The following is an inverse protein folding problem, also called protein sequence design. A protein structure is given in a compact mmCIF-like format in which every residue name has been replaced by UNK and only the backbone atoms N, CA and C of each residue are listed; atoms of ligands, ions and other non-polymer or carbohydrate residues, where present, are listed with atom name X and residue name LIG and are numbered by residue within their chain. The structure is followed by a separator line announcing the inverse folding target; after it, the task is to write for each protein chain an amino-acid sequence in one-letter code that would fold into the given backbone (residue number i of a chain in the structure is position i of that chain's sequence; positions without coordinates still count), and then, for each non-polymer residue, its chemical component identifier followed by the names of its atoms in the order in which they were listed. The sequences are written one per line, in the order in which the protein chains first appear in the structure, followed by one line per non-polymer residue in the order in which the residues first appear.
data_IF_818656762686
#
_entry.id   IF_818656762686
#
_cell.length_a   1.000
_cell.length_b   1.000
_cell.length_c   1.000
_cell.angle_alpha   90.00
_cell.angle_beta   90.00
_cell.angle_gamma   90.00
#
_symmetry.space_group_name_H-M   'P 1'
#
loop_
_entity.id
_entity.type
_entity.pdbx_description
1 polymer ?
#
# COMPACT_ATOMS: atom_id res chain seq x y z
N UNK A 1 -52.90 -1.60 -16.78
CA UNK A 1 -51.71 -0.91 -17.24
C UNK A 1 -50.79 -0.88 -15.99
N UNK A 2 -49.89 -1.65 -16.11
CA UNK A 2 -48.61 -2.31 -15.34
C UNK A 2 -47.75 -1.23 -15.30
N UNK A 3 -47.23 -0.29 -14.88
CA UNK A 3 -46.15 0.82 -14.99
C UNK A 3 -44.79 -0.05 -13.92
N UNK A 4 -44.09 -0.63 -14.73
CA UNK A 4 -43.15 -1.26 -14.19
C UNK A 4 -41.64 -0.01 -14.04
N UNK A 5 -41.67 0.67 -13.06
CA UNK A 5 -41.10 1.64 -12.32
C UNK A 5 -39.80 0.61 -12.80
N UNK A 6 -38.57 0.61 -13.73
CA UNK A 6 -37.50 0.80 -14.04
C UNK A 6 -36.52 1.39 -13.08
N UNK A 7 -36.09 0.94 -11.59
CA UNK A 7 -35.12 2.07 -11.11
C UNK A 7 -33.50 1.38 -11.39
N UNK A 8 -33.44 2.00 -12.62
CA UNK A 8 -32.18 1.90 -12.60
C UNK A 8 -31.35 2.44 -11.44
N UNK A 9 -30.33 1.75 -11.23
CA UNK A 9 -29.75 2.35 -9.81
C UNK A 9 -28.64 3.44 -10.57
N UNK A 10 -28.63 4.82 -10.31
CA UNK A 10 -27.21 5.85 -10.75
C UNK A 10 -26.44 4.69 -9.72
N UNK A 11 -25.20 5.03 -10.52
CA UNK A 11 -23.72 4.55 -10.65
C UNK A 11 -22.74 5.71 -10.18
N UNK A 12 -21.70 5.52 -9.11
CA UNK A 12 -21.46 6.73 -8.50
C UNK A 12 -19.85 6.65 -9.17
N UNK A 13 -19.57 7.53 -9.73
CA UNK A 13 -18.05 8.17 -10.27
C UNK A 13 -17.14 8.89 -9.62
N UNK A 14 -15.89 8.83 -9.38
CA UNK A 14 -14.76 9.85 -8.97
C UNK A 14 -14.31 10.34 -10.06
N UNK A 15 -14.45 11.67 -9.78
CA UNK A 15 -13.75 11.97 -10.72
C UNK A 15 -12.29 13.32 -10.51
N UNK A 16 -10.95 13.76 -11.27
CA UNK A 16 -10.26 14.67 -10.59
C UNK A 16 -10.76 15.59 -11.86
N UNK A 17 -10.99 16.92 -11.31
CA UNK A 17 -11.16 18.04 -12.75
C UNK A 17 -10.44 18.94 -12.34
N UNK A 18 -9.83 19.65 -13.12
CA UNK A 18 -9.11 20.91 -13.10
C UNK A 18 -10.04 22.34 -13.05
N UNK A 19 -10.75 22.90 -11.87
CA UNK A 19 -11.48 24.06 -11.97
C UNK A 19 -10.40 25.43 -11.66
N UNK A 20 -10.87 26.16 -13.03
CA UNK A 20 -10.32 27.55 -13.12
C UNK A 20 -11.56 29.22 -13.42
N UNK A 21 -11.00 29.56 -11.88
CA UNK A 21 -11.93 30.82 -11.63
C UNK A 21 -10.87 31.93 -11.25
N UNK A 22 -11.24 32.96 -11.26
CA UNK A 22 -10.25 34.70 -11.47
C UNK A 22 -8.91 33.95 -11.07
N UNK A 23 -8.65 33.97 -12.28
CA UNK A 23 -6.85 33.27 -12.32
C UNK A 23 -6.24 32.26 -11.23
N UNK A 24 -7.39 31.71 -10.46
CA UNK A 24 -7.15 30.37 -9.58
C UNK A 24 -7.29 29.01 -10.48
N UNK A 25 -6.70 28.27 -10.48
CA UNK A 25 -6.45 26.68 -11.06
C UNK A 25 -6.20 25.95 -9.65
N UNK A 26 -7.40 25.32 -9.29
CA UNK A 26 -7.29 24.17 -8.56
C UNK A 26 -8.16 22.98 -9.45
N UNK A 27 -7.18 21.91 -8.53
CA UNK A 27 -7.59 20.82 -8.65
C UNK A 27 -9.00 19.78 -7.93
N UNK A 28 -9.65 19.40 -8.24
CA UNK A 28 -10.57 18.78 -7.16
C UNK A 28 -11.33 17.46 -7.64
N UNK A 29 -11.44 17.04 -6.43
CA UNK A 29 -11.76 15.56 -6.55
C UNK A 29 -13.67 15.52 -5.96
N UNK A 30 -14.26 15.14 -6.91
CA UNK A 30 -15.82 15.38 -7.14
C UNK A 30 -16.20 14.00 -7.16
N UNK A 31 -17.75 13.70 -6.79
CA UNK A 31 -18.35 11.98 -7.12
C UNK A 31 -19.54 13.03 -7.49
N UNK A 32 -19.72 12.08 -9.05
CA UNK A 32 -20.75 12.46 -9.97
C UNK A 32 -21.45 10.96 -9.68
N UNK A 33 -23.18 11.14 -10.21
CA UNK A 33 -23.98 9.67 -10.12
C UNK A 33 -24.44 9.81 -11.53
N UNK A 34 -24.17 9.01 -12.29
CA UNK A 34 -25.05 8.56 -13.74
C UNK A 34 -25.20 7.04 -13.81
N UNK A 35 -26.02 6.84 -15.15
CA UNK A 35 -26.23 5.95 -15.74
C UNK A 35 -24.78 4.68 -15.72
N UNK A 36 -24.54 5.03 -16.80
CA UNK A 36 -23.22 4.79 -17.53
C UNK A 36 -21.87 6.16 -17.33
N UNK A 37 -20.65 4.84 -17.44
CA UNK A 37 -19.20 6.01 -17.54
C UNK A 37 -19.46 6.89 -18.60
N UNK A 38 -20.12 6.62 -19.65
CA UNK A 38 -19.93 7.74 -21.19
C UNK A 38 -21.17 9.12 -20.28
N UNK A 39 -22.18 8.56 -19.76
CA UNK A 39 -22.98 9.82 -19.25
C UNK A 39 -22.10 10.46 -17.93
N UNK A 40 -21.51 9.97 -17.23
CA UNK A 40 -20.77 10.34 -16.17
C UNK A 40 -19.45 11.22 -16.78
N UNK A 41 -18.82 10.76 -18.35
CA UNK A 41 -17.81 11.61 -18.56
C UNK A 41 -18.32 12.66 -19.82
N UNK A 42 -19.68 12.76 -20.41
CA UNK A 42 -20.16 13.94 -21.04
C UNK A 42 -20.75 14.91 -19.84
N UNK A 43 -21.48 14.65 -18.84
CA UNK A 43 -21.98 15.61 -17.92
C UNK A 43 -20.21 16.41 -16.75
N UNK A 44 -19.52 15.43 -16.78
CA UNK A 44 -18.19 16.25 -16.25
C UNK A 44 -18.06 17.04 -17.77
N UNK A 45 -17.66 16.45 -18.86
CA UNK A 45 -17.24 17.48 -19.68
C UNK A 45 -17.91 18.64 -20.00
N UNK A 46 -19.48 18.65 -20.19
CA UNK A 46 -20.27 19.95 -20.18
C UNK A 46 -19.83 20.99 -18.84
N UNK A 47 -19.69 20.08 -17.65
CA UNK A 47 -19.85 20.93 -16.61
C UNK A 47 -17.91 21.94 -16.04
N UNK A 48 -17.39 21.05 -16.55
CA UNK A 48 -15.98 21.65 -16.44
C UNK A 48 -15.14 21.55 -17.80
N UNK A 49 -15.47 21.04 -19.04
CA UNK A 49 -15.00 21.25 -20.11
C UNK A 49 -14.49 19.63 -20.21
N UNK A 50 -14.13 19.09 -21.33
CA UNK A 50 -13.38 17.98 -21.37
C UNK A 50 -11.61 18.25 -21.39
N UNK A 51 -11.36 19.13 -21.58
CA UNK A 51 -9.57 19.33 -21.05
C UNK A 51 -9.29 19.15 -19.77
N UNK A 52 -10.65 19.98 -19.08
CA UNK A 52 -10.29 19.83 -17.60
C UNK A 52 -10.61 18.56 -17.04
N UNK A 53 -11.04 17.39 -17.18
CA UNK A 53 -11.32 16.21 -16.77
C UNK A 53 -10.49 15.40 -16.98
N UNK A 54 -9.54 15.20 -15.57
CA UNK A 54 -8.28 14.68 -15.77
C UNK A 54 -8.26 13.02 -15.50
N UNK A 55 -9.48 12.34 -14.56
CA UNK A 55 -9.21 11.39 -14.79
C UNK A 55 -11.08 11.23 -14.40
N UNK A 56 -11.49 9.68 -14.99
CA UNK A 56 -12.85 9.52 -14.31
C UNK A 56 -12.90 8.01 -14.05
N UNK A 57 -13.26 6.96 -12.80
CA UNK A 57 -13.29 6.14 -12.48
C UNK A 57 -14.80 5.48 -11.62
N UNK A 58 -15.54 4.24 -12.06
CA UNK A 58 -15.92 3.93 -10.86
C UNK A 58 -16.04 3.92 -9.83
N UNK A 59 -17.02 4.24 -8.60
CA UNK A 59 -16.58 4.24 -7.97
C UNK A 59 -17.80 3.11 -6.98
N UNK A 60 -17.57 2.41 -6.68
CA UNK A 60 -18.63 1.19 -5.75
C UNK A 60 -18.42 1.89 -4.33
N UNK A 61 -19.57 2.26 -3.79
CA UNK A 61 -20.05 2.89 -2.37
C UNK A 61 -19.09 1.80 -1.08
N UNK A 62 -19.24 0.55 -1.71
CA UNK A 62 -18.73 -0.66 -0.83
C UNK A 62 -17.44 -0.84 -0.85
N UNK A 63 -16.34 0.22 -1.31
CA UNK A 63 -15.25 0.56 -1.15
C UNK A 63 -15.13 1.80 0.18
N UNK A 64 -16.05 1.54 1.12
CA UNK A 64 -15.54 1.90 2.59
C UNK A 64 -13.97 1.91 2.09
N UNK A 65 -14.40 3.49 2.64
CA UNK A 65 -12.66 4.38 2.81
C UNK A 65 -11.80 3.36 3.75
N UNK A 66 -11.10 2.16 3.07
CA UNK A 66 -10.11 1.42 4.05
C UNK A 66 -9.19 2.92 4.41
N UNK A 67 -9.37 3.01 5.55
CA UNK A 67 -8.57 4.13 6.83
C UNK A 67 -7.40 3.07 7.16
N UNK A 68 -7.17 1.92 6.59
CA UNK A 68 -5.80 1.35 6.27
C UNK A 68 -4.65 2.20 5.78
N UNK A 69 -5.02 3.26 5.78
CA UNK A 69 -3.83 4.31 6.18
C UNK A 69 -4.12 5.25 7.27
N UNK A 70 -4.54 4.64 8.53
CA UNK A 70 -4.50 5.04 9.63
C UNK A 70 -2.78 4.89 9.89
N UNK A 71 -2.06 5.74 9.88
CA UNK A 71 -0.38 5.71 10.71
C UNK A 71 -0.83 4.83 11.76
N UNK A 72 -0.29 3.60 12.18
CA UNK A 72 -0.14 2.89 12.92
C UNK A 72 0.24 3.56 14.06
N UNK A 73 -0.12 3.88 14.89
CA UNK A 73 -0.30 4.88 16.32
C UNK A 73 1.52 4.92 16.65
N UNK A 74 1.68 5.89 17.43
CA UNK A 74 2.91 6.06 17.42
C UNK A 74 3.58 4.91 18.70
N UNK A 75 2.60 4.26 19.42
CA UNK A 75 2.88 3.09 19.94
C UNK A 75 3.03 1.85 19.59
N UNK A 76 2.71 1.54 18.33
CA UNK A 76 2.79 0.49 17.64
C UNK A 76 3.39 0.30 16.72
N UNK A 77 4.22 1.61 15.82
CA UNK A 77 5.45 1.79 15.68
C UNK A 77 6.42 1.81 16.09
N UNK A 78 6.02 2.32 17.47
CA UNK A 78 7.47 1.61 18.37
C UNK A 78 7.65 0.26 18.50
N UNK A 79 6.71 -0.64 18.59
CA UNK A 79 6.59 -1.92 19.23
C UNK A 79 7.48 -2.49 17.70
N UNK A 80 7.01 -2.13 16.67
CA UNK A 80 7.54 -2.93 15.97
C UNK A 80 9.03 -2.37 15.57
N UNK A 81 9.13 -1.44 15.50
CA UNK A 81 11.10 -0.52 15.70
C UNK A 81 11.82 -1.89 16.69
N UNK A 82 10.96 -2.26 17.67
CA UNK A 82 11.61 -2.77 18.55
C UNK A 82 11.84 -4.15 18.34
N UNK A 83 10.56 -4.56 17.48
CA UNK A 83 10.72 -6.20 16.71
C UNK A 83 11.60 -6.19 16.00
N UNK A 84 11.65 -5.07 15.21
CA UNK A 84 12.82 -5.42 14.26
C UNK A 84 14.37 -4.92 14.72
N UNK A 85 14.44 -4.47 15.33
CA UNK A 85 15.89 -4.57 16.28
C UNK A 85 16.08 -5.53 17.24
N UNK A 86 15.13 -6.67 17.80
CA UNK A 86 14.93 -7.47 18.45
C UNK A 86 15.68 -8.96 17.25
N UNK A 87 14.84 -8.88 16.06
CA UNK A 87 14.81 -9.74 15.03
C UNK A 87 16.67 -9.55 14.72
N UNK A 88 17.06 -8.16 14.41
CA UNK A 88 18.56 -8.00 13.79
C UNK A 88 19.61 -8.38 15.45
N UNK A 89 19.07 -8.22 16.15
CA UNK A 89 20.19 -8.42 17.60
C UNK A 89 20.28 -10.23 17.32
N UNK A 90 19.06 -11.12 16.98
CA UNK A 90 18.77 -12.70 17.53
C UNK A 90 20.06 -13.00 16.47
N UNK A 91 19.66 -12.55 15.33
CA UNK A 91 20.86 -12.89 13.58
C UNK A 91 22.01 -12.58 14.52
N UNK A 92 22.34 -11.53 14.69
CA UNK A 92 23.92 -11.37 14.99
C UNK A 92 23.99 -12.43 16.04
N UNK A 93 23.52 -12.64 17.19
CA UNK A 93 23.76 -13.56 18.36
C UNK A 93 23.80 -15.08 17.20
N UNK A 94 23.43 -15.43 16.65
CA UNK A 94 23.17 -16.65 16.13
C UNK A 94 24.68 -16.50 14.57
N UNK A 95 25.08 -15.52 14.29
CA UNK A 95 26.23 -15.64 13.13
C UNK A 95 27.18 -15.54 14.48
N UNK A 96 27.76 -14.74 15.48
CA UNK A 96 28.90 -15.08 16.37
C UNK A 96 29.00 -16.60 17.16
N UNK A 97 28.07 -16.84 17.24
CA UNK A 97 28.08 -18.22 17.79
C UNK A 97 28.31 -18.94 16.57
N UNK A 98 28.02 -19.07 15.16
CA UNK A 98 28.43 -19.98 14.17
C UNK A 98 30.14 -19.65 13.91
N UNK A 99 30.20 -18.93 14.17
CA UNK A 99 31.54 -18.31 14.33
C UNK A 99 32.57 -18.98 15.33
N UNK A 100 32.19 -18.62 16.58
CA UNK A 100 33.19 -19.90 17.66
C UNK A 100 33.05 -21.22 17.68
N UNK A 101 31.80 -21.47 16.87
CA UNK A 101 31.52 -22.98 16.62
C UNK A 101 32.70 -23.11 15.44
N UNK A 102 32.77 -22.62 14.34
CA UNK A 102 34.27 -22.98 13.46
C UNK A 102 35.04 -22.71 14.14
N UNK A 103 35.18 -21.83 14.53
CA UNK A 103 36.78 -21.58 15.23
C UNK A 103 37.23 -23.01 16.47
N UNK A 104 36.15 -23.10 17.25
CA UNK A 104 36.59 -24.41 18.03
C UNK A 104 36.58 -25.99 16.97
N UNK A 105 36.45 -26.28 15.97
CA UNK A 105 36.09 -27.05 14.99
C UNK A 105 37.16 -27.06 14.24
N UNK A 106 37.83 -25.78 14.10
CA UNK A 106 39.24 -25.97 13.12
C UNK A 106 40.23 -25.96 14.01
N UNK A 107 40.31 -25.32 15.22
CA UNK A 107 41.11 -26.13 16.75
C UNK A 107 41.38 -27.53 16.79
N UNK A 108 40.15 -28.09 16.71
CA UNK A 108 39.70 -29.44 16.96
C UNK A 108 40.50 -30.30 15.90
N UNK A 109 40.50 -29.74 14.68
CA UNK A 109 40.59 -30.22 13.02
C UNK A 109 42.49 -30.07 13.40
N UNK A 110 42.93 -28.88 13.92
CA UNK A 110 44.23 -28.82 13.83
C UNK A 110 44.95 -29.77 15.24
N UNK A 111 44.23 -30.04 16.49
CA UNK A 111 44.89 -30.54 17.36
C UNK A 111 44.65 -32.15 16.86
N UNK A 112 43.89 -32.39 16.13
CA UNK A 112 43.66 -33.65 15.70
C UNK A 112 44.61 -34.33 14.37
N UNK A 113 44.90 -33.02 13.43
CA UNK A 113 46.11 -32.90 12.90
C UNK A 113 47.62 -33.51 13.51
N UNK A 114 47.87 -33.06 14.63
CA UNK A 114 48.83 -33.00 15.50
C UNK A 114 49.32 -33.95 16.45
N UNK A 115 48.08 -35.23 16.75
CA UNK A 115 48.13 -35.81 17.23
C UNK A 115 48.80 -37.07 16.89
N UNK A 116 49.41 -38.49 17.33
CA UNK A 116 50.63 -38.38 16.63
C UNK A 116 51.00 -39.41 15.49
N UNK A 117 51.30 -39.30 14.56
CA UNK A 117 51.77 -40.13 13.97
C UNK A 117 52.85 -41.64 14.66
N UNK A 118 51.99 -42.64 14.60
CA UNK A 118 52.42 -43.66 15.84
C UNK A 118 53.52 -44.79 14.70
N UNK A 119 54.55 -44.30 15.53
CA UNK A 119 55.71 -45.80 14.70
C UNK A 119 56.66 -44.40 13.97
#
# INVERSE_FOLDING_TARGET
MKISEITHSLLSFIATVRVVKNQLTITARIVTLADDFMHAKILLAEKYGAVNVLSLLPFAREQAIDETTAPLSAAELQVKSMRDRAKQLNQQAQQVKARSKLQKAQQNLFKAHQAPRTN
#
